data_IF_380175013452
#
_entry.id   IF_380175013452
#
_cell.length_a   1.000
_cell.length_b   1.000
_cell.length_c   1.000
_cell.angle_alpha   90.00
_cell.angle_beta   90.00
_cell.angle_gamma   90.00
#
_symmetry.space_group_name_H-M   'P 1'
#
loop_
_entity.id
_entity.type
_entity.pdbx_description
1 polymer ?
#
# COMPACT_ATOMS: atom_id res chain seq x y z
N UNK A 1 7.01 8.76 35.54
CA UNK A 1 6.09 7.54 35.95
C UNK A 1 5.27 6.82 34.71
N UNK A 2 6.13 5.76 35.12
CA UNK A 2 6.21 4.86 33.96
C UNK A 2 4.94 4.78 33.14
N UNK A 3 4.42 5.25 31.71
CA UNK A 3 4.13 5.04 30.87
C UNK A 3 4.86 3.98 29.57
N UNK A 4 4.55 2.44 29.72
CA UNK A 4 5.23 1.49 28.81
C UNK A 4 4.70 1.37 27.09
N UNK A 5 5.39 1.05 26.22
CA UNK A 5 5.40 0.57 25.53
C UNK A 5 4.04 0.08 25.03
N UNK A 6 3.01 0.39 23.89
CA UNK A 6 2.08 -0.06 23.50
C UNK A 6 1.84 -1.53 22.97
N UNK A 7 3.14 -2.37 22.83
CA UNK A 7 2.77 -3.74 22.79
C UNK A 7 2.48 -4.60 23.57
N UNK A 8 1.89 -4.32 25.23
CA UNK A 8 1.50 -5.02 26.08
C UNK A 8 0.13 -5.86 26.18
N UNK A 9 -0.77 -5.40 25.13
CA UNK A 9 -1.60 -6.96 24.63
C UNK A 9 -1.89 -7.21 22.97
N UNK A 10 -0.40 -7.23 22.66
CA UNK A 10 -0.05 -8.40 21.24
C UNK A 10 0.60 -8.98 21.35
N UNK A 11 0.37 -10.47 22.16
CA UNK A 11 1.63 -11.29 21.89
C UNK A 11 2.92 -11.02 21.51
N UNK A 12 3.99 -11.14 22.64
CA UNK A 12 5.79 -11.22 21.59
C UNK A 12 5.08 -12.37 20.45
N UNK A 13 5.47 -12.23 19.45
CA UNK A 13 5.60 -13.78 18.69
C UNK A 13 6.87 -13.31 18.54
N UNK A 14 7.86 -14.92 19.18
CA UNK A 14 8.94 -15.29 19.30
C UNK A 14 9.90 -16.10 18.29
N UNK A 15 8.77 -16.75 17.28
CA UNK A 15 9.92 -17.65 16.52
C UNK A 15 9.18 -17.17 14.83
N UNK A 16 10.64 -17.56 14.31
CA UNK A 16 10.61 -16.95 12.95
C UNK A 16 9.50 -17.65 11.65
N UNK A 17 9.48 -18.97 11.98
CA UNK A 17 7.68 -19.38 11.69
C UNK A 17 6.63 -18.01 11.93
N UNK A 18 6.30 -18.04 12.91
CA UNK A 18 5.11 -17.12 13.14
C UNK A 18 5.73 -15.66 12.13
N UNK A 19 6.95 -15.32 12.18
CA UNK A 19 6.94 -14.18 11.11
C UNK A 19 6.43 -14.19 9.81
N UNK A 20 7.28 -15.30 8.97
CA UNK A 20 6.92 -15.55 7.76
C UNK A 20 5.76 -15.81 7.77
N UNK A 21 4.78 -16.56 8.65
CA UNK A 21 3.24 -16.80 8.24
C UNK A 21 2.70 -14.98 8.47
N UNK A 22 3.05 -14.26 9.24
CA UNK A 22 2.20 -12.75 9.34
C UNK A 22 3.15 -12.21 7.92
N UNK A 23 3.82 -12.66 7.49
CA UNK A 23 4.30 -11.79 5.59
C UNK A 23 3.53 -12.46 4.70
N UNK A 24 3.25 -13.81 4.64
CA UNK A 24 2.47 -14.27 4.11
C UNK A 24 1.36 -13.99 3.74
N UNK A 25 0.28 -13.30 4.82
CA UNK A 25 -1.21 -12.96 5.29
C UNK A 25 -1.77 -11.49 4.14
N UNK A 26 -2.68 -12.14 3.69
CA UNK A 26 -3.11 -10.66 2.91
C UNK A 26 -4.05 -10.04 3.92
N UNK A 27 -4.64 -9.82 4.66
CA UNK A 27 -5.08 -9.02 5.64
C UNK A 27 -4.57 -8.90 7.09
N UNK A 28 -4.69 -7.81 7.09
CA UNK A 28 -3.71 -6.87 8.02
C UNK A 28 -4.51 -6.35 9.44
N UNK A 29 -4.05 -6.06 10.71
CA UNK A 29 -4.26 -5.07 11.42
C UNK A 29 -4.47 -3.53 10.61
N UNK A 30 -5.45 -2.68 10.41
CA UNK A 30 -5.44 -1.04 10.34
C UNK A 30 -4.23 -0.83 10.64
N UNK A 31 -4.13 -0.69 12.29
CA UNK A 31 -3.55 -0.02 13.10
C UNK A 31 -2.34 -0.91 13.50
N UNK A 32 -2.11 -1.73 13.80
CA UNK A 32 -0.59 -2.29 14.22
C UNK A 32 0.16 -3.45 13.75
N UNK A 33 -0.47 -3.41 11.91
CA UNK A 33 -0.50 -4.01 11.07
C UNK A 33 0.09 -6.08 11.11
N UNK A 34 -0.24 -6.29 12.64
CA UNK A 34 -0.04 -7.90 12.90
C UNK A 34 -1.28 -8.44 11.74
N UNK A 35 -0.74 -9.73 11.65
CA UNK A 35 -1.91 -10.71 10.60
C UNK A 35 -2.74 -11.44 11.91
N UNK A 36 -3.62 -12.25 10.98
CA UNK A 36 -4.68 -12.94 11.70
C UNK A 36 -3.96 -13.70 12.29
N UNK A 37 -4.38 -14.43 13.19
CA UNK A 37 -3.60 -16.17 13.64
C UNK A 37 -5.40 -16.69 13.90
N UNK A 38 -4.51 -18.26 14.71
CA UNK A 38 -6.02 -18.72 14.74
C UNK A 38 -6.76 -18.40 16.35
N UNK A 39 -6.08 -18.08 17.28
CA UNK A 39 -6.11 -17.32 18.03
C UNK A 39 -7.18 -15.61 18.12
N UNK A 40 -6.43 -15.26 17.34
CA UNK A 40 -6.75 -13.56 16.99
C UNK A 40 -7.35 -13.24 15.95
N UNK A 41 -8.29 -13.43 15.46
CA UNK A 41 -9.06 -13.05 14.53
C UNK A 41 -9.34 -11.30 13.95
N UNK A 42 -8.86 -10.72 12.71
CA UNK A 42 -9.24 -9.86 12.43
C UNK A 42 -10.60 -9.24 12.70
N UNK A 43 -11.25 -8.31 12.59
CA UNK A 43 -12.51 -7.76 12.74
C UNK A 43 -13.05 -6.30 12.49
N UNK A 44 -14.13 -6.69 11.29
CA UNK A 44 -13.97 -5.11 10.41
C UNK A 44 -14.72 -4.46 11.33
N UNK A 45 -14.33 -2.75 10.20
CA UNK A 45 -15.51 -1.76 11.05
C UNK A 45 -16.81 -2.36 10.81
N UNK A 46 -17.91 -1.89 11.23
CA UNK A 46 -19.20 -2.01 11.28
C UNK A 46 -20.09 -0.52 10.54
N UNK A 47 -19.35 -0.16 10.76
CA UNK A 47 -19.95 1.60 10.13
C UNK A 47 -19.40 1.82 8.34
N UNK A 48 -18.57 0.80 7.88
CA UNK A 48 -18.55 1.59 6.84
C UNK A 48 -18.31 0.54 5.94
N UNK A 49 -18.85 0.71 4.29
CA UNK A 49 -18.65 -0.55 3.20
C UNK A 49 -16.62 -1.15 2.81
N UNK A 50 -15.63 -0.14 2.79
CA UNK A 50 -14.09 -0.07 3.00
C UNK A 50 -13.62 -0.21 4.15
N UNK A 51 -14.38 -1.21 4.89
CA UNK A 51 -14.18 -1.52 5.95
C UNK A 51 -12.56 -1.66 6.50
N UNK A 52 -11.85 -1.04 7.28
CA UNK A 52 -10.47 -1.33 8.01
C UNK A 52 -10.87 -2.87 8.90
N UNK A 53 -9.38 -3.76 8.82
CA UNK A 53 -9.89 -4.62 9.55
C UNK A 53 -8.86 -4.22 10.83
N UNK A 54 -9.02 -4.64 12.46
CA UNK A 54 -8.22 -4.48 13.42
C UNK A 54 -8.37 -5.77 14.36
N UNK A 55 -7.45 -6.45 15.21
CA UNK A 55 -6.93 -7.13 15.81
C UNK A 55 -8.10 -7.02 17.33
N UNK A 56 -7.96 -6.35 17.59
CA UNK A 56 -8.81 -5.34 18.80
C UNK A 56 -9.37 -4.05 19.05
N UNK A 57 -10.55 -3.97 19.80
CA UNK A 57 -11.17 -3.31 20.38
C UNK A 57 -10.16 -1.68 20.40
N UNK A 58 -9.50 -2.24 21.02
CA UNK A 58 -7.85 -0.71 21.33
C UNK A 58 -7.65 -0.22 20.15
N UNK A 59 -7.06 -1.15 18.87
CA UNK A 59 -6.60 -0.72 17.85
C UNK A 59 -7.31 0.09 16.81
N UNK A 60 -9.09 0.01 16.86
CA UNK A 60 -9.70 0.03 16.49
C UNK A 60 -10.04 2.05 16.76
N UNK A 61 -9.82 1.64 18.51
CA UNK A 61 -9.64 3.51 19.12
C UNK A 61 -9.09 4.26 18.35
N UNK A 62 -7.79 3.45 18.62
CA UNK A 62 -6.39 4.43 18.31
C UNK A 62 -6.28 4.64 16.80
N UNK A 63 -6.85 3.62 16.28
CA UNK A 63 -7.37 3.99 14.58
C UNK A 63 -8.69 5.28 14.15
N UNK A 64 -9.17 5.28 14.93
CA UNK A 64 -10.56 6.04 15.04
C UNK A 64 -10.47 7.77 14.47
N UNK A 65 -9.40 8.36 15.11
CA UNK A 65 -9.11 9.63 14.86
C UNK A 65 -8.76 9.74 13.31
N UNK A 66 -8.24 8.84 12.73
CA UNK A 66 -7.88 8.88 11.32
C UNK A 66 -8.89 8.60 10.11
N UNK A 67 -9.63 7.28 10.93
CA UNK A 67 -10.31 5.95 10.46
C UNK A 67 -11.89 7.25 10.33
N UNK A 68 -12.31 7.92 11.17
CA UNK A 68 -13.32 8.20 11.54
C UNK A 68 -13.99 9.21 9.89
N UNK A 69 -13.08 10.27 9.29
CA UNK A 69 -13.72 10.68 8.22
C UNK A 69 -14.15 9.85 7.19
N UNK A 70 -13.13 9.56 6.66
CA UNK A 70 -13.56 7.61 5.49
C UNK A 70 -14.60 6.78 6.50
N UNK A 71 -14.80 6.93 7.67
CA UNK A 71 -16.02 6.12 8.10
C UNK A 71 -17.29 6.54 7.27
N UNK A 72 -17.36 7.93 7.59
CA UNK A 72 -18.59 8.53 7.39
C UNK A 72 -18.51 9.04 5.85
N UNK A 73 -17.93 9.32 5.07
CA UNK A 73 -17.99 9.51 3.90
C UNK A 73 -18.48 7.95 3.20
N UNK A 74 -17.93 6.68 3.78
CA UNK A 74 -18.36 5.35 3.30
C UNK A 74 -19.59 4.43 3.89
N UNK A 75 -20.01 5.41 4.66
CA UNK A 75 -21.19 4.87 5.90
C UNK A 75 -22.31 3.92 5.09
N UNK A 76 -22.81 2.90 5.86
CA UNK A 76 -23.76 1.94 5.48
C UNK A 76 -25.13 2.58 5.12
N UNK A 77 -25.36 4.00 5.79
CA UNK A 77 -26.24 4.36 6.37
C UNK A 77 -27.07 4.78 4.74
N UNK A 78 -28.50 4.78 4.57
CA UNK A 78 -28.86 5.24 3.40
C UNK A 78 -28.90 6.35 3.09
N UNK A 79 -28.54 7.10 2.18
CA UNK A 79 -28.59 8.83 1.78
C UNK A 79 -27.41 9.17 1.41
N UNK A 80 -26.21 8.21 1.35
CA UNK A 80 -24.46 8.38 1.52
C UNK A 80 -23.77 6.99 0.62
N UNK A 81 -24.70 6.14 0.53
CA UNK A 81 -24.14 5.22 -0.48
C UNK A 81 -25.10 5.49 -1.83
N UNK A 82 -24.58 6.10 -2.56
CA UNK A 82 -24.87 6.65 -4.04
C UNK A 82 -25.33 5.80 -4.94
N UNK A 83 -26.29 5.81 -5.47
CA UNK A 83 -27.12 5.37 -6.71
C UNK A 83 -25.89 5.45 -7.60
N UNK A 84 -24.98 6.12 -7.80
CA UNK A 84 -23.80 6.25 -8.57
C UNK A 84 -22.81 4.96 -7.86
N UNK A 85 -22.54 4.41 -6.92
CA UNK A 85 -21.83 3.76 -6.25
C UNK A 85 -22.35 2.16 -6.76
N UNK A 86 -23.63 1.89 -6.74
CA UNK A 86 -24.57 0.61 -7.23
C UNK A 86 -24.30 0.67 -8.61
N UNK A 87 -24.48 1.38 -9.31
CA UNK A 87 -24.03 1.16 -11.14
C UNK A 87 -22.62 1.08 -11.01
N UNK A 88 -22.06 2.08 -10.90
CA UNK A 88 -20.69 1.80 -10.64
C UNK A 88 -20.14 0.07 -10.44
N UNK A 89 -20.54 -0.48 -9.67
CA UNK A 89 -20.69 -2.20 -9.23
C UNK A 89 -20.74 -2.59 -10.31
N UNK A 90 -22.25 -2.53 -10.90
CA UNK A 90 -22.41 -3.39 -11.81
C UNK A 90 -22.11 -3.10 -13.39
N UNK A 91 -21.85 -2.02 -13.08
CA UNK A 91 -20.69 -1.84 -14.28
C UNK A 91 -19.66 -2.40 -14.50
N UNK A 92 -19.09 -2.53 -13.67
CA UNK A 92 -17.45 -3.65 -12.74
C UNK A 92 -17.61 -5.02 -12.91
N UNK A 93 -18.81 -5.38 -12.95
CA UNK A 93 -19.35 -7.07 -13.03
C UNK A 93 -19.28 -7.24 -11.19
N UNK A 94 -20.03 -6.28 -10.48
CA UNK A 94 -19.87 -6.92 -8.73
C UNK A 94 -20.94 -7.02 -8.62
N UNK A 95 -22.28 -7.68 -7.76
CA UNK A 95 -23.00 -7.78 -7.69
C UNK A 95 -23.89 -6.92 -6.81
N UNK A 96 -22.86 -6.11 -5.71
CA UNK A 96 -23.49 -4.77 -4.75
C UNK A 96 -21.64 -4.17 -4.85
N UNK A 97 -21.88 -2.42 -4.06
CA UNK A 97 -21.14 -1.78 -3.55
C UNK A 97 -19.78 -2.37 -2.47
N UNK A 98 -20.49 -3.13 -1.78
CA UNK A 98 -19.58 -3.95 -0.83
C UNK A 98 -18.34 -4.31 -1.24
N UNK A 99 -19.05 -5.63 -2.17
CA UNK A 99 -18.25 -6.50 -2.85
C UNK A 99 -17.36 -5.68 -3.60
N UNK A 100 -17.84 -4.65 -5.06
CA UNK A 100 -16.63 -4.10 -5.06
C UNK A 100 -15.00 -3.38 -4.52
N UNK A 101 -15.77 -2.94 -3.50
CA UNK A 101 -14.98 -2.18 -2.39
C UNK A 101 -14.10 -3.17 -1.28
N UNK A 102 -14.31 -4.42 -0.94
CA UNK A 102 -13.62 -5.39 -0.92
C UNK A 102 -13.00 -5.92 -1.48
N UNK A 103 -13.14 -6.33 -2.84
CA UNK A 103 -11.87 -6.62 -4.00
C UNK A 103 -11.32 -5.49 -4.53
N UNK A 104 -11.41 -4.33 -4.48
CA UNK A 104 -10.33 -2.93 -4.32
C UNK A 104 -9.49 -3.16 -3.24
N UNK A 105 -9.76 -3.41 -2.35
CA UNK A 105 -9.13 -3.29 -0.55
C UNK A 105 -8.68 -4.89 -1.03
N UNK A 106 -9.01 -5.71 -1.53
CA UNK A 106 -7.85 -6.78 -1.59
C UNK A 106 -6.80 -6.87 -2.29
N UNK A 107 -6.85 -5.81 -3.71
CA UNK A 107 -5.92 -5.56 -4.81
C UNK A 107 -5.45 -4.83 -4.35
N UNK A 108 -5.73 -3.77 -3.33
CA UNK A 108 -4.77 -2.74 -3.18
C UNK A 108 -4.02 -3.21 -1.92
N UNK A 109 -3.97 -4.36 -0.99
CA UNK A 109 -3.35 -5.03 -0.30
C UNK A 109 -2.77 -6.13 -0.92
N UNK A 110 -2.81 -6.76 -1.72
CA UNK A 110 -2.19 -7.43 -2.54
C UNK A 110 -0.80 -7.03 -3.16
N UNK A 111 -1.05 -6.02 -3.88
CA UNK A 111 0.07 -5.39 -4.11
C UNK A 111 0.63 -4.31 -3.44
N UNK A 112 0.36 -4.28 -1.81
CA UNK A 112 1.01 -2.99 -1.19
C UNK A 112 2.32 -2.39 -0.97
N UNK A 113 3.47 -3.70 -1.45
CA UNK A 113 4.62 -3.24 -1.45
C UNK A 113 5.25 -3.01 -2.50
N UNK A 114 4.58 -3.10 -4.13
CA UNK A 114 4.88 -2.59 -5.17
C UNK A 114 3.90 -1.20 -5.44
N UNK A 115 3.02 -0.93 -4.61
CA UNK A 115 2.15 0.15 -4.89
C UNK A 115 3.05 1.61 -4.02
N UNK A 116 3.48 0.79 -2.60
CA UNK A 116 3.70 1.94 -1.69
C UNK A 116 5.38 2.54 -2.35
N UNK A 117 6.43 1.34 -3.19
CA UNK A 117 7.71 1.20 -3.75
C UNK A 117 7.56 2.47 -4.96
N UNK A 118 6.31 2.26 -5.98
CA UNK A 118 5.96 3.05 -6.62
C UNK A 118 5.70 4.02 -6.89
N UNK A 119 4.63 4.84 -6.00
CA UNK A 119 4.65 5.59 -5.37
C UNK A 119 5.55 7.22 -4.89
N UNK A 120 6.60 6.16 -4.27
CA UNK A 120 7.75 6.40 -3.53
C UNK A 120 8.78 6.95 -4.59
N UNK A 121 8.89 6.20 -5.57
CA UNK A 121 9.74 6.25 -6.63
C UNK A 121 9.30 7.13 -7.42
N UNK A 122 8.29 7.08 -7.87
CA UNK A 122 7.52 8.33 -8.75
C UNK A 122 7.50 9.91 -7.63
N UNK A 123 7.82 10.04 -6.72
CA UNK A 123 7.72 10.79 -5.77
C UNK A 123 8.85 11.58 -6.10
N UNK A 124 10.20 11.09 -5.83
CA UNK A 124 11.60 11.10 -5.73
C UNK A 124 12.33 11.14 -7.43
N UNK A 125 11.03 10.76 -8.56
CA UNK A 125 11.68 11.09 -9.91
C UNK A 125 10.61 12.36 -10.08
N UNK A 126 9.80 12.61 -9.29
CA UNK A 126 9.30 14.09 -9.59
C UNK A 126 9.60 15.15 -9.05
N UNK A 127 9.91 15.08 -7.35
CA UNK A 127 10.21 16.33 -6.66
C UNK A 127 11.82 16.52 -6.12
N UNK A 128 12.49 15.00 -6.98
CA UNK A 128 13.76 15.28 -6.54
C UNK A 128 14.05 14.10 -5.12
N UNK A 129 15.34 13.77 -4.51
CA UNK A 129 15.56 13.10 -3.50
C UNK A 129 15.73 13.72 -2.39
N UNK A 130 15.38 15.06 -2.15
CA UNK A 130 15.10 15.35 -0.68
C UNK A 130 13.47 15.37 -0.73
N UNK A 131 12.72 15.32 -1.43
CA UNK A 131 11.10 15.65 -1.30
C UNK A 131 11.07 17.35 -0.62
N UNK A 132 12.03 18.25 -0.66
CA UNK A 132 11.89 19.29 0.33
C UNK A 132 10.96 20.19 -0.82
N UNK A 133 10.58 20.28 -2.12
CA UNK A 133 9.97 21.06 -2.85
C UNK A 133 8.53 20.18 -3.31
N UNK A 134 8.23 18.89 -2.49
CA UNK A 134 7.03 18.14 -2.54
C UNK A 134 5.88 19.06 -2.21
N UNK A 135 4.63 19.67 -2.70
CA UNK A 135 3.41 20.45 -2.72
C UNK A 135 2.69 19.63 -1.89
N UNK A 136 2.56 20.17 -0.60
CA UNK A 136 1.25 19.69 0.64
C UNK A 136 0.01 19.21 0.05
N UNK A 137 -0.54 20.44 -0.34
CA UNK A 137 -1.46 20.47 -1.09
C UNK A 137 -2.00 19.93 -2.40
N UNK A 138 -0.93 18.92 -2.59
CA UNK A 138 -1.13 17.67 -3.79
C UNK A 138 -1.20 16.46 -2.95
N UNK A 139 -2.28 15.78 -4.18
CA UNK A 139 -2.30 14.05 -3.95
C UNK A 139 -1.96 13.04 -5.09
N UNK A 140 -1.20 12.37 -4.94
CA UNK A 140 -1.08 11.47 -5.85
C UNK A 140 -2.06 10.98 -6.39
N UNK A 141 -2.60 10.48 -7.37
CA UNK A 141 -3.50 9.77 -7.88
C UNK A 141 -3.00 8.64 -8.56
N UNK A 142 -3.25 7.35 -7.95
CA UNK A 142 -2.92 6.04 -8.77
C UNK A 142 -4.28 5.56 -9.28
N UNK A 143 -4.66 5.53 -10.80
CA UNK A 143 -5.39 5.35 -11.31
C UNK A 143 -5.35 4.06 -12.06
N UNK A 144 -6.32 3.27 -11.63
CA UNK A 144 -7.02 1.67 -11.61
C UNK A 144 -7.93 1.62 -12.50
N UNK A 145 -7.31 0.81 -13.13
CA UNK A 145 -8.82 -0.06 -14.08
C UNK A 145 -8.91 -1.34 -13.89
N UNK A 146 -10.61 -1.71 -14.68
CA UNK A 146 -10.29 -3.50 -14.18
C UNK A 146 -10.08 -3.60 -15.23
N UNK A 147 -9.43 -5.23 -15.23
CA UNK A 147 -8.70 -6.68 -16.07
C UNK A 147 -9.69 -6.87 -15.97
N UNK A 148 -9.58 -7.55 -17.39
CA UNK A 148 -10.26 -8.22 -18.05
C UNK A 148 -9.99 -10.08 -16.79
N UNK A 149 -11.17 -10.48 -16.18
CA UNK A 149 -10.93 -11.61 -15.57
C UNK A 149 -12.25 -12.42 -15.55
N UNK A 150 -11.54 -13.60 -15.88
CA UNK A 150 -11.89 -15.04 -16.23
C UNK A 150 -12.95 -15.30 -14.67
N UNK A 151 -12.25 -15.00 -13.77
CA UNK A 151 -13.06 -15.74 -12.91
C UNK A 151 -14.31 -14.64 -11.81
N UNK A 152 -15.28 -14.96 -11.69
CA UNK A 152 -16.48 -14.21 -10.74
C UNK A 152 -16.39 -14.63 -9.00
N UNK A 153 -16.84 -13.58 -8.64
CA UNK A 153 -17.03 -13.89 -7.67
C UNK A 153 -16.05 -14.40 -6.06
N UNK A 154 -16.37 -15.15 -5.41
CA UNK A 154 -15.18 -15.44 -4.03
C UNK A 154 -14.10 -16.03 -4.44
N UNK A 155 -13.77 -16.62 -5.86
CA UNK A 155 -12.75 -16.95 -6.67
C UNK A 155 -12.02 -16.54 -7.46
N UNK A 156 -11.93 -14.83 -7.56
CA UNK A 156 -11.50 -13.89 -7.82
C UNK A 156 -9.73 -14.05 -7.42
N UNK A 157 -8.68 -14.18 -8.27
CA UNK A 157 -7.63 -14.19 -7.40
C UNK A 157 -7.32 -12.51 -6.84
N UNK A 158 -7.45 -12.07 -5.46
CA UNK A 158 -6.98 -10.61 -4.89
C UNK A 158 -6.01 -9.86 -5.74
N UNK A 159 -5.03 -10.17 -6.52
CA UNK A 159 -4.03 -9.89 -7.29
C UNK A 159 -4.54 -9.27 -8.68
N UNK A 160 -5.65 -10.36 -9.61
CA UNK A 160 -5.98 -9.71 -11.00
C UNK A 160 -7.01 -9.01 -10.95
N UNK A 161 -7.84 -8.24 -9.74
CA UNK A 161 -9.04 -7.95 -10.27
C UNK A 161 -9.32 -6.56 -10.96
N UNK A 162 -7.68 -5.67 -11.07
CA UNK A 162 -7.45 -4.58 -11.65
C UNK A 162 -5.78 -4.57 -12.30
N UNK A 163 -5.76 -3.01 -13.07
CA UNK A 163 -4.41 -3.01 -13.61
C UNK A 163 -4.62 -1.90 -13.17
N UNK A 164 -3.14 -1.29 -13.25
CA UNK A 164 -2.33 -0.04 -12.60
C UNK A 164 -2.68 -0.01 -14.29
N UNK A 165 -2.88 1.70 -14.47
CA UNK A 165 -3.18 2.89 -15.13
C UNK A 165 -2.11 4.20 -15.16
N UNK A 166 -1.90 4.33 -14.81
CA UNK A 166 -1.12 5.96 -14.23
C UNK A 166 -0.80 6.49 -12.86
N UNK A 167 0.21 7.00 -12.61
CA UNK A 167 0.32 8.14 -11.21
C UNK A 167 0.58 9.28 -12.43
N UNK A 168 -0.40 10.43 -11.10
CA UNK A 168 -0.37 11.73 -11.22
C UNK A 168 -0.86 12.36 -10.17
N UNK A 169 0.16 13.36 -9.85
CA UNK A 169 -0.15 13.97 -9.12
C UNK A 169 -1.29 15.69 -9.55
N UNK A 170 -2.30 15.90 -8.51
CA UNK A 170 -3.62 16.78 -8.46
C UNK A 170 -3.70 17.58 -7.28
N UNK A 171 -4.04 18.89 -7.50
CA UNK A 171 -4.23 19.35 -6.45
C UNK A 171 -5.11 19.25 -5.55
N UNK A 172 -5.63 19.14 -4.15
CA UNK A 172 -6.40 18.29 -2.88
C UNK A 172 -7.88 19.13 -3.62
N UNK A 173 -7.66 20.29 -4.08
CA UNK A 173 -8.85 20.82 -4.55
C UNK A 173 -9.88 20.70 -5.58
N UNK A 174 -9.02 20.66 -6.77
CA UNK A 174 -9.14 19.61 -7.74
C UNK A 174 -9.86 18.58 -8.09
N UNK A 175 -9.16 17.71 -6.88
CA UNK A 175 -9.43 16.39 -6.60
C UNK A 175 -10.64 15.94 -5.84
N UNK A 176 -11.18 17.12 -4.63
CA UNK A 176 -12.43 17.08 -3.67
C UNK A 176 -13.72 17.86 -4.84
N UNK A 177 -13.06 18.39 -5.85
CA UNK A 177 -14.25 19.05 -6.95
C UNK A 177 -14.21 18.49 -7.71
N UNK A 178 -13.66 17.57 -8.35
CA UNK A 178 -14.27 16.94 -9.50
C UNK A 178 -13.92 15.15 -9.65
N UNK A 179 -13.12 14.39 -8.44
CA UNK A 179 -12.75 13.49 -8.35
C UNK A 179 -13.37 12.15 -7.32
N UNK A 180 -14.01 12.25 -7.05
CA UNK A 180 -15.56 11.50 -6.29
C UNK A 180 -16.90 11.81 -6.53
N UNK A 181 -16.87 12.41 -7.50
CA UNK A 181 -18.20 11.76 -8.38
C UNK A 181 -19.56 12.40 -7.89
N UNK A 182 -19.36 13.22 -7.28
CA UNK A 182 -20.32 14.34 -6.05
C UNK A 182 -20.25 15.70 -5.94
N UNK A 183 -21.15 16.54 -5.47
CA UNK A 183 -21.44 17.97 -5.40
C UNK A 183 -20.35 18.53 -4.50
N UNK A 184 -20.14 19.63 -4.55
CA UNK A 184 -18.88 20.75 -4.66
C UNK A 184 -19.67 20.55 -2.48
N UNK A 185 -18.94 19.48 -1.48
CA UNK A 185 -18.86 19.74 -0.33
C UNK A 185 -17.75 20.10 0.55
N UNK A 186 -17.57 21.50 0.62
CA UNK A 186 -16.41 22.27 1.61
C UNK A 186 -16.08 21.19 2.53
N UNK A 187 -17.03 20.43 3.64
CA UNK A 187 -16.80 19.69 4.47
C UNK A 187 -15.66 18.45 4.54
N UNK A 188 -16.41 17.95 2.87
CA UNK A 188 -15.31 16.77 2.67
C UNK A 188 -13.43 17.36 2.28
N UNK A 189 -13.70 18.33 2.08
CA UNK A 189 -11.50 19.02 1.85
C UNK A 189 -11.61 19.24 3.43
N UNK A 190 -12.11 19.86 4.49
CA UNK A 190 -11.77 20.19 5.61
C UNK A 190 -11.45 18.72 6.79
N UNK A 191 -12.17 17.56 6.19
CA UNK A 191 -12.17 16.65 6.88
C UNK A 191 -11.10 15.58 6.59
N UNK A 192 -10.80 15.82 5.06
CA UNK A 192 -9.58 15.46 4.42
C UNK A 192 -8.13 15.90 4.82
N UNK A 193 -8.47 17.34 4.87
CA UNK A 193 -6.87 17.87 5.67
C UNK A 193 -6.69 17.28 7.50
N UNK A 194 -7.65 17.69 8.00
CA UNK A 194 -8.04 17.53 9.43
C UNK A 194 -7.32 15.73 9.36
N UNK A 195 -7.79 15.07 8.53
CA UNK A 195 -7.41 13.65 8.85
C UNK A 195 -6.00 13.20 8.52
N UNK A 196 -5.45 14.07 7.06
CA UNK A 196 -3.96 14.08 6.91
C UNK A 196 -3.12 14.90 8.15
N UNK A 197 -3.52 15.80 8.64
CA UNK A 197 -3.00 16.65 9.79
C UNK A 197 -2.74 15.66 10.42
N UNK A 198 -4.08 15.01 11.69
CA UNK A 198 -3.49 13.75 12.61
C UNK A 198 -2.90 12.70 12.46
N UNK A 199 -2.96 11.84 11.31
CA UNK A 199 -2.12 11.26 10.42
C UNK A 199 -0.57 11.46 10.37
N UNK A 200 -0.18 12.59 9.89
CA UNK A 200 0.93 13.25 10.31
C UNK A 200 1.60 13.44 12.01
N UNK A 201 0.81 14.07 12.36
CA UNK A 201 0.92 14.23 14.03
C UNK A 201 1.02 12.97 14.79
N UNK A 202 0.47 12.01 14.47
CA UNK A 202 0.52 10.64 15.06
C UNK A 202 1.79 9.97 14.43
N UNK A 203 1.94 9.91 12.99
CA UNK A 203 2.82 9.31 12.57
C UNK A 203 4.38 9.63 13.33
N UNK A 204 4.90 11.37 13.35
CA UNK A 204 5.55 12.16 14.04
C UNK A 204 5.76 11.56 15.48
N UNK A 205 4.36 11.57 16.25
CA UNK A 205 4.82 11.29 17.47
C UNK A 205 5.46 10.14 17.73
N UNK A 206 4.97 9.10 17.31
CA UNK A 206 6.03 7.63 16.83
C UNK A 206 7.28 7.93 16.19
N UNK A 207 7.36 8.63 15.50
CA UNK A 207 9.27 8.38 14.67
C UNK A 207 9.71 9.34 16.13
N UNK A 208 9.89 9.97 16.54
CA UNK A 208 10.36 10.68 17.62
C UNK A 208 10.75 9.81 19.12
N UNK A 209 9.23 8.59 19.34
CA UNK A 209 9.39 7.75 20.58
C UNK A 209 11.05 7.07 19.76
N UNK A 210 10.22 6.78 18.70
CA UNK A 210 11.32 5.95 17.80
C UNK A 210 13.28 6.06 17.92
N UNK A 211 12.85 7.33 18.30
CA UNK A 211 14.48 8.43 18.05
C UNK A 211 14.43 8.89 16.42
N UNK A 212 13.37 8.68 15.71
CA UNK A 212 13.69 9.18 14.15
C UNK A 212 13.54 10.46 13.88
N UNK A 213 15.09 11.21 13.54
CA UNK A 213 15.09 12.31 12.79
C UNK A 213 15.01 12.60 11.66
N UNK A 214 14.45 12.02 10.91
CA UNK A 214 14.65 12.03 9.20
C UNK A 214 13.11 12.27 8.84
N UNK A 215 12.31 12.20 9.39
CA UNK A 215 10.61 12.44 9.31
C UNK A 215 10.60 13.36 8.70
N UNK A 216 9.85 13.71 7.40
CA UNK A 216 10.06 15.29 6.37
C UNK A 216 8.43 15.01 6.84
N UNK A 217 7.58 14.12 6.64
CA UNK A 217 6.62 14.00 6.74
C UNK A 217 4.91 13.33 6.03
N UNK A 218 3.75 13.47 6.19
CA UNK A 218 2.32 12.38 5.12
C UNK A 218 2.35 13.21 3.90
N UNK A 219 2.08 12.05 3.11
CA UNK A 219 1.48 12.29 1.79
C UNK A 219 0.58 11.36 2.03
N UNK A 220 -0.34 11.47 0.86
CA UNK A 220 -1.35 10.68 0.12
C UNK A 220 -1.71 10.77 -0.81
N UNK A 221 -1.88 8.91 -1.03
CA UNK A 221 -1.94 8.25 -2.16
C UNK A 221 -3.81 8.19 -2.43
N UNK A 222 -4.36 8.23 -3.37
CA UNK A 222 -5.95 8.14 -3.27
C UNK A 222 -5.75 6.73 -4.70
N UNK A 223 -6.44 5.72 -5.00
CA UNK A 223 -6.71 5.20 -5.72
C UNK A 223 -8.32 5.11 -6.06
N UNK A 224 -8.06 5.68 -7.43
CA UNK A 224 -8.80 6.14 -8.26
C UNK A 224 -9.61 4.62 -8.79
N UNK A 225 -10.47 4.34 -10.00
CA UNK A 225 -10.92 3.50 -10.57
C UNK A 225 -11.95 4.14 -11.28
N UNK A 226 -11.33 3.65 -12.71
CA UNK A 226 -12.50 4.36 -13.83
C UNK A 226 -13.79 3.67 -13.79
N UNK A 227 -14.71 4.73 -13.56
CA UNK A 227 -16.14 4.69 -13.24
C UNK A 227 -16.42 4.16 -12.00
N UNK A 228 -15.72 4.74 -11.11
CA UNK A 228 -15.97 4.60 -9.56
C UNK A 228 -16.04 5.45 -9.09
N UNK A 229 -17.29 6.45 -8.52
CA UNK A 229 -17.34 7.47 -7.68
C UNK A 229 -16.52 7.53 -5.52
N UNK A 230 -15.95 6.18 -5.97
CA UNK A 230 -14.79 6.52 -4.43
C UNK A 230 -13.90 5.64 -4.38
N UNK A 231 -12.62 6.56 -3.79
CA UNK A 231 -11.19 6.15 -3.82
C UNK A 231 -10.33 5.91 -2.61
N UNK A 232 -10.07 4.73 -2.12
CA UNK A 232 -9.48 4.73 -1.24
C UNK A 232 -8.80 5.29 -1.21
N UNK A 233 -7.71 5.68 0.13
CA UNK A 233 -6.74 6.44 0.46
C UNK A 233 -5.31 5.62 1.61
N UNK A 234 -4.28 6.01 0.81
CA UNK A 234 -3.31 5.15 2.11
C UNK A 234 -2.61 6.87 2.22
N UNK A 235 -1.99 7.18 3.82
CA UNK A 235 -1.09 7.71 3.91
C UNK A 235 0.59 7.37 4.08
N UNK A 236 0.90 7.77 3.53
CA UNK A 236 2.30 7.41 3.39
C UNK A 236 3.60 8.49 3.69
N UNK A 237 4.36 7.74 4.66
CA UNK A 237 5.81 8.46 5.43
C UNK A 237 6.22 9.21 4.59
N UNK A 238 6.92 10.14 4.66
CA UNK A 238 8.42 10.28 4.07
C UNK A 238 9.25 10.95 4.66
N UNK A 239 10.61 10.51 4.09
CA UNK A 239 11.78 10.76 5.39
C UNK A 239 13.12 11.68 4.59
N UNK A 240 13.70 11.77 5.00
CA UNK A 240 15.50 12.74 4.47
C UNK A 240 15.64 11.56 4.07
N UNK A 241 16.81 11.68 3.26
CA UNK A 241 18.02 11.14 3.25
C UNK A 241 19.46 11.60 4.26
N UNK A 242 19.92 10.79 5.01
CA UNK A 242 20.82 11.14 5.91
C UNK A 242 22.46 11.29 4.57
N UNK A 243 22.40 12.67 5.01
CA UNK A 243 23.37 13.06 3.73
C UNK A 243 25.14 12.21 4.47
N UNK A 244 25.32 11.87 4.96
CA UNK A 244 26.35 11.54 5.76
C UNK A 244 26.25 10.02 5.09
N UNK A 245 25.25 9.39 4.93
CA UNK A 245 25.28 7.82 4.37
C UNK A 245 24.32 7.64 2.94
N UNK A 246 24.90 9.38 2.31
CA UNK A 246 24.20 9.05 0.61
C UNK A 246 25.47 8.59 0.16
N UNK A 247 25.14 7.15 -0.80
CA UNK A 247 26.34 6.43 -1.27
C UNK A 247 26.81 7.85 -2.23
N UNK A 248 28.21 7.73 -2.16
CA UNK A 248 29.06 8.25 -2.90
C UNK A 248 28.78 8.62 -4.18
N UNK A 249 28.84 9.43 -4.98
CA UNK A 249 27.73 10.02 -6.31
C UNK A 249 26.84 9.06 -7.35
N UNK A 250 26.19 8.33 -6.76
CA UNK A 250 25.22 7.69 -7.66
C UNK A 250 24.50 9.09 -8.93
N UNK A 251 25.55 8.99 -9.62
CA UNK A 251 24.67 10.44 -11.06
C UNK A 251 24.88 9.68 -11.77
N UNK A 252 23.40 10.01 -12.33
CA UNK A 252 22.65 9.25 -13.66
C UNK A 252 21.93 7.80 -13.43
N UNK A 253 22.72 7.22 -12.68
CA UNK A 253 22.38 5.35 -12.35
C UNK A 253 21.00 5.06 -11.56
N UNK A 254 21.26 5.97 -10.29
CA UNK A 254 19.67 6.07 -9.57
C UNK A 254 18.22 6.50 -10.30
N UNK A 255 18.72 7.36 -11.08
CA UNK A 255 17.50 8.02 -12.05
C UNK A 255 17.10 6.37 -12.63
N UNK A 256 17.81 6.02 -13.38
CA UNK A 256 17.79 5.35 -14.41
C UNK A 256 17.18 3.60 -13.36
N UNK A 257 17.82 3.36 -12.31
CA UNK A 257 16.98 2.40 -11.16
C UNK A 257 15.71 2.64 -10.68
N UNK A 258 15.39 3.92 -10.00
CA UNK A 258 14.60 4.14 -10.35
C UNK A 258 12.67 4.51 -10.99
N UNK A 259 13.64 4.66 -12.46
CA UNK A 259 12.22 4.37 -13.24
C UNK A 259 12.13 3.28 -14.08
N UNK A 260 13.38 2.04 -13.44
CA UNK A 260 12.97 0.55 -14.41
C UNK A 260 12.64 -0.19 -12.67
N UNK A 261 12.58 0.43 -11.62
CA UNK A 261 12.06 -0.01 -10.33
C UNK A 261 10.19 0.37 -10.16
N UNK A 262 9.91 1.50 -10.72
CA UNK A 262 9.08 1.93 -11.26
C UNK A 262 8.00 1.24 -11.95
N UNK A 263 8.69 0.81 -13.44
CA UNK A 263 8.36 0.09 -14.47
C UNK A 263 7.89 -1.64 -13.69
N UNK A 264 9.13 -1.85 -13.47
CA UNK A 264 9.18 -3.28 -12.64
C UNK A 264 7.90 -3.72 -12.02
N UNK A 265 7.69 -2.25 -10.82
CA UNK A 265 6.31 -2.43 -10.11
C UNK A 265 5.02 -2.25 -10.64
N UNK A 266 4.75 -1.58 -11.90
CA UNK A 266 3.50 -1.06 -12.41
C UNK A 266 3.30 -2.29 -13.79
N UNK A 267 4.29 -2.91 -14.23
CA UNK A 267 4.11 -4.60 -14.72
C UNK A 267 3.81 -5.27 -13.94
N UNK A 268 4.44 -5.60 -12.78
CA UNK A 268 3.89 -6.64 -11.68
C UNK A 268 2.47 -6.49 -11.41
N UNK A 269 1.93 -4.72 -10.86
CA UNK A 269 0.51 -4.71 -10.75
C UNK A 269 -0.53 -5.29 -11.36
N UNK A 270 0.22 -4.27 -12.78
CA UNK A 270 -0.99 -4.92 -14.14
C UNK A 270 -1.06 -6.13 -14.66
N UNK A 271 0.07 -7.37 -14.90
CA UNK A 271 -0.29 -8.66 -14.95
C UNK A 271 -0.83 -9.04 -13.75
N UNK A 272 -0.62 -9.02 -13.09
CA UNK A 272 -1.19 -9.88 -11.70
C UNK A 272 -0.74 -11.25 -11.65
N UNK A 273 0.53 -11.73 -11.97
CA UNK A 273 0.88 -13.05 -12.44
C UNK A 273 1.62 -13.20 -11.43
N UNK A 274 2.27 -12.29 -10.43
CA UNK A 274 3.17 -12.47 -9.57
C UNK A 274 2.93 -11.09 -8.49
N UNK A 275 3.51 -11.12 -7.65
CA UNK A 275 3.04 -9.76 -6.74
C UNK A 275 4.38 -9.75 -5.87
N UNK A 276 5.10 -8.72 -5.90
CA UNK A 276 6.24 -8.40 -5.00
C UNK A 276 5.57 -8.09 -3.39
N UNK A 277 6.26 -9.50 -2.81
CA UNK A 277 6.52 -9.29 -1.48
C UNK A 277 7.59 -9.28 -0.54
N UNK A 278 8.02 -8.72 0.46
CA UNK A 278 9.01 -9.34 1.88
C UNK A 278 8.62 -10.79 1.87
N UNK A 279 9.69 -11.49 2.41
CA UNK A 279 9.90 -12.50 2.99
C UNK A 279 9.65 -12.68 4.39
N UNK A 280 10.44 -11.14 4.99
CA UNK A 280 10.05 -11.17 6.41
C UNK A 280 9.82 -9.84 6.59
N UNK A 281 9.40 -9.85 7.87
CA UNK A 281 8.79 -8.41 8.51
C UNK A 281 10.30 -7.20 8.38
N UNK A 282 10.62 -6.29 8.47
CA UNK A 282 11.54 -5.62 8.90
C UNK A 282 11.97 -5.54 9.79
N UNK A 283 13.47 -5.92 9.73
CA UNK A 283 14.49 -6.21 11.08
C UNK A 283 14.79 -4.67 11.16
N UNK A 284 15.40 -4.10 12.26
CA UNK A 284 16.50 -3.03 12.09
C UNK A 284 17.81 -3.70 11.99
N UNK A 285 17.94 -5.16 11.65
CA UNK A 285 19.56 -5.49 11.82
C UNK A 285 18.86 -6.40 9.47
N UNK A 286 19.98 -5.59 8.74
CA UNK A 286 20.08 -6.18 7.69
C UNK A 286 19.43 -7.72 7.29
N UNK A 287 18.01 -7.24 6.89
CA UNK A 287 16.60 -8.42 6.28
C UNK A 287 17.10 -8.22 4.84
N UNK A 288 16.66 -9.16 4.20
CA UNK A 288 16.14 -8.61 2.82
C UNK A 288 15.20 -7.62 2.97
N UNK A 289 15.69 -6.58 2.25
CA UNK A 289 14.19 -5.60 2.14
C UNK A 289 13.82 -5.49 0.61
N UNK A 290 14.40 -6.28 -0.07
CA UNK A 290 14.34 -6.64 -1.26
C UNK A 290 13.28 -7.69 -1.63
N UNK A 291 11.82 -7.69 -2.02
CA UNK A 291 10.82 -7.97 -2.22
C UNK A 291 11.33 -8.76 -3.06
N UNK A 292 10.60 -10.01 -3.29
CA UNK A 292 10.69 -11.41 -4.01
C UNK A 292 9.08 -11.52 -4.33
N UNK A 293 8.95 -12.34 -5.88
CA UNK A 293 7.96 -12.49 -7.00
C UNK A 293 7.60 -13.51 -6.11
N UNK A 294 6.11 -13.72 -5.72
CA UNK A 294 5.00 -14.59 -5.49
C UNK A 294 3.75 -14.62 -5.94
N UNK A 295 3.27 -15.71 -5.95
CA UNK A 295 1.65 -16.31 -6.54
C UNK A 295 1.02 -16.22 -5.49
N UNK A 296 -0.71 -15.89 -5.48
CA UNK A 296 -1.47 -16.54 -4.66
C UNK A 296 -2.15 -17.77 -5.22
N UNK A 297 -2.00 -18.72 -4.06
CA UNK A 297 -3.09 -20.06 -3.86
C UNK A 297 -3.88 -19.71 -3.18
N UNK A 298 -4.94 -20.54 -3.28
CA UNK A 298 -6.31 -21.07 -2.68
C UNK A 298 -5.79 -22.15 -2.00
N UNK A 299 -5.95 -21.59 0.03
CA UNK A 299 -5.33 -22.85 1.08
C UNK A 299 -6.55 -22.80 1.58
N UNK A 300 -7.15 -23.66 1.92
CA UNK A 300 -8.40 -23.80 2.74
C UNK A 300 -9.61 -22.61 2.95
N UNK A 301 -9.88 -22.02 1.16
CA UNK A 301 -10.69 -21.05 1.05
C UNK A 301 -10.26 -19.81 1.35
N UNK A 302 -9.32 -19.62 2.05
CA UNK A 302 -8.17 -18.23 1.89
C UNK A 302 -7.49 -18.44 0.84
N UNK A 303 -7.11 -16.78 0.67
CA UNK A 303 -5.59 -16.66 -0.17
C UNK A 303 -4.48 -16.53 0.46
N UNK A 304 -3.35 -17.19 -0.02
CA UNK A 304 -2.16 -17.35 0.86
C UNK A 304 -1.39 -16.84 -0.19
N UNK A 305 -0.55 -15.73 -0.31
CA UNK A 305 1.17 -15.52 -0.69
C UNK A 305 2.31 -16.64 -0.76
N UNK A 306 2.23 -17.03 -1.89
CA UNK A 306 3.56 -18.32 -1.96
C UNK A 306 5.18 -17.27 -2.35
N UNK A 307 6.24 -17.50 -2.13
CA UNK A 307 6.98 -16.87 -3.50
C UNK A 307 7.35 -18.12 -4.20
N UNK A 308 7.62 -17.48 -5.57
CA UNK A 308 8.34 -18.44 -6.44
C UNK A 308 9.75 -18.84 -6.11
N UNK A 309 10.92 -18.17 -5.71
CA UNK A 309 11.95 -18.02 -5.46
C UNK A 309 12.18 -17.37 -3.63
N UNK A 310 13.31 -17.70 -3.57
CA UNK A 310 12.91 -16.55 -2.10
C UNK A 310 14.13 -15.67 -1.69
N UNK A 311 15.43 -16.11 -3.13
CA UNK A 311 16.85 -15.62 -3.11
C UNK A 311 16.71 -15.06 -4.88
N UNK A 312 16.47 -13.76 -5.32
CA UNK A 312 17.08 -13.19 -6.35
C UNK A 312 18.56 -13.94 -7.52
N UNK A 313 19.06 -14.40 -6.51
CA UNK A 313 20.12 -15.32 -7.23
C UNK A 313 19.85 -16.59 -8.17
N UNK A 314 18.40 -16.98 -7.17
CA UNK A 314 18.14 -17.93 -7.57
C UNK A 314 17.19 -18.14 -9.27
N UNK A 315 16.96 -16.78 -9.48
CA UNK A 315 16.48 -16.82 -10.34
C UNK A 315 17.69 -16.09 -11.14
N UNK A 316 18.37 -15.41 -11.28
CA UNK A 316 19.88 -14.75 -12.04
C UNK A 316 20.41 -15.82 -12.16
N UNK A 317 20.77 -17.10 -11.92
CA UNK A 317 21.39 -18.05 -11.99
C UNK A 317 21.01 -19.23 -13.23
N UNK A 318 19.42 -18.40 -13.25
CA UNK A 318 18.74 -19.48 -13.76
C UNK A 318 18.31 -21.12 -13.56
N UNK A 319 18.61 -20.99 -12.01
CA UNK A 319 18.03 -22.53 -11.03
C UNK A 319 16.36 -22.36 -11.25
N UNK A 320 15.98 -21.11 -11.69
CA UNK A 320 14.28 -20.90 -11.53
C UNK A 320 13.72 -20.31 -12.70
N UNK A 321 13.23 -20.81 -13.17
CA UNK A 321 12.35 -20.30 -14.50
C UNK A 321 10.57 -19.50 -14.04
N UNK A 322 10.33 -18.14 -14.47
CA UNK A 322 9.27 -17.74 -14.53
C UNK A 322 8.96 -16.96 -15.43
N UNK A 323 7.99 -17.89 -16.53
CA UNK A 323 7.83 -16.55 -18.09
C UNK A 323 7.39 -14.94 -17.95
N UNK A 324 6.53 -15.11 -16.94
CA UNK A 324 5.88 -13.92 -16.46
C UNK A 324 6.65 -12.77 -15.90
N UNK A 325 7.69 -13.34 -15.24
CA UNK A 325 8.70 -12.29 -14.74
C UNK A 325 9.89 -12.16 -15.64
N UNK A 326 9.83 -13.12 -16.52
CA UNK A 326 10.74 -13.16 -17.48
C UNK A 326 10.55 -11.76 -18.41
N UNK A 327 9.23 -11.62 -19.21
CA UNK A 327 8.51 -10.94 -19.78
C UNK A 327 8.48 -9.56 -19.13
N UNK A 328 7.96 -9.45 -18.02
CA UNK A 328 8.08 -8.17 -16.53
C UNK A 328 9.81 -7.39 -16.78
N UNK A 329 10.27 -8.60 -16.82
CA UNK A 329 11.86 -7.57 -16.68
C UNK A 329 12.67 -7.58 -18.11
N UNK A 330 12.04 -7.79 -19.32
CA UNK A 330 12.51 -7.15 -20.77
C UNK A 330 12.45 -5.82 -20.62
N UNK A 331 13.66 -5.15 -21.66
CA UNK A 331 13.95 -4.21 -21.42
C UNK A 331 14.50 -3.10 -20.02
N UNK A 332 14.16 -3.48 -18.88
CA UNK A 332 14.94 -3.07 -17.45
C UNK A 332 16.45 -2.96 -17.83
N UNK A 333 17.11 -1.81 -17.40
CA UNK A 333 18.42 -1.48 -17.72
C UNK A 333 19.37 -2.25 -16.18
N UNK A 334 18.47 -2.36 -14.87
CA UNK A 334 19.08 -2.34 -14.15
C UNK A 334 18.31 -3.27 -13.22
N UNK A 335 19.22 -4.51 -12.92
CA UNK A 335 18.31 -6.10 -12.22
C UNK A 335 17.45 -5.30 -10.56
N UNK A 336 16.58 -6.50 -10.98
CA UNK A 336 15.58 -5.49 -9.85
C UNK A 336 15.93 -5.63 -8.17
N UNK A 337 16.84 -6.24 -7.94
CA UNK A 337 17.47 -6.48 -6.79
C UNK A 337 18.29 -5.57 -6.57
N UNK A 338 19.00 -4.97 -7.63
CA UNK A 338 19.82 -3.58 -7.33
C UNK A 338 18.93 -2.68 -7.36
N UNK A 339 18.29 -2.54 -8.11
CA UNK A 339 17.54 -1.87 -8.14
C UNK A 339 16.29 -1.02 -7.01
N UNK A 340 16.06 -2.09 -6.47
CA UNK A 340 15.09 -1.86 -5.50
C UNK A 340 16.29 -2.01 -3.92
N UNK A 341 17.40 -2.78 -4.04
CA UNK A 341 18.93 -1.90 -2.91
C UNK A 341 19.11 -0.39 -3.21
N UNK A 342 19.14 -0.23 -4.27
CA UNK A 342 19.59 1.23 -4.59
C UNK A 342 18.26 2.62 -4.23
N UNK A 343 17.19 1.67 -4.05
CA UNK A 343 16.08 2.38 -4.15
C UNK A 343 16.35 2.05 -2.45
N UNK A 344 16.69 1.21 -1.45
CA UNK A 344 16.24 1.43 -0.25
C UNK A 344 17.16 2.50 0.18
N UNK A 345 18.63 2.78 -0.09
CA UNK A 345 19.52 3.49 0.51
C UNK A 345 19.03 4.87 0.19
N UNK A 346 17.94 5.10 -0.34
CA UNK A 346 17.22 6.58 -0.49
C UNK A 346 16.35 6.75 0.45
N UNK A 347 15.68 5.50 1.59
CA UNK A 347 14.75 5.74 2.58
C UNK A 347 15.11 5.02 4.09
N UNK A 348 15.95 4.35 3.38
CA UNK A 348 16.49 3.80 4.80
C UNK A 348 17.57 4.31 5.28
N UNK A 349 17.38 5.30 6.33
CA UNK A 349 17.83 5.30 7.63
C UNK A 349 16.87 5.85 8.71
N UNK A 350 16.00 4.56 9.03
CA UNK A 350 14.79 4.65 9.58
C UNK A 350 16.11 4.74 11.29
N UNK A 351 15.56 4.96 12.42
CA UNK A 351 15.64 5.12 13.96
C UNK A 351 14.83 3.95 14.14
#
# INVERSE_FOLDING_TARGET
>A
MNHAAPYKNCSTMNTASELKAVTRALRKCSYCGFAPTDTHKLRKCRGCLAAPTYCSKDCQRADWRIHKPSCRALSKQPGFADMSLDTSAHTLGYPNPDELLKSVSAFIASHDWALRTAIRAYAVLTHGVGLDDHPRDQILLCRLARAPSTNAGKERNPAQGFKFVELRYCHIESWVHGGLGGAEDPRLKEAFERGLQVADEQHRSRAHEDGCKHYLGMRVAAFTIDGVSAAPVQFIPLYHIDPDIAPPPVRGDVRVALEDLLEFCTRSISGGQFVLRRLFAPSREIGPWVAVPGRYVRMQQNWVWEPIFDDWEDYESGRVEYPALSVALVGLRTPPALSMFLFRSLWIHLC
#
